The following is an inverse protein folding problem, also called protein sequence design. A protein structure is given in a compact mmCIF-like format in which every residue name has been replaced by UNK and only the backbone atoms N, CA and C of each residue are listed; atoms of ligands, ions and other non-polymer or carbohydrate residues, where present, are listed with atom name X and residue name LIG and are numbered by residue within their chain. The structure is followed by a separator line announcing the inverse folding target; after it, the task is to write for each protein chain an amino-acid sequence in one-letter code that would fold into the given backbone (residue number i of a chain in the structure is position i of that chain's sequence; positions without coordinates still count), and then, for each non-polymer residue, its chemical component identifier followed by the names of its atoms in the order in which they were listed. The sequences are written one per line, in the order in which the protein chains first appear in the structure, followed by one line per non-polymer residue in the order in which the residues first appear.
data_IF_657211042317
#
_entry.id   IF_657211042317
#
_cell.length_a   1.000
_cell.length_b   1.000
_cell.length_c   1.000
_cell.angle_alpha   90.00
_cell.angle_beta   90.00
_cell.angle_gamma   90.00
#
_symmetry.space_group_name_H-M   'P 1'
#
loop_
_entity.id
_entity.type
_entity.pdbx_description
1 polymer ?
#
# COMPACT_ATOMS: atom_id res chain seq x y z
N UNK A 1 -4.81 27.28 8.66
CA UNK A 1 -5.29 25.68 9.06
C UNK A 1 -5.86 24.93 8.26
N UNK A 2 -6.71 25.45 7.50
CA UNK A 2 -7.24 24.64 6.61
C UNK A 2 -6.24 24.50 5.42
N UNK A 3 -6.14 25.71 4.80
CA UNK A 3 -5.32 25.90 3.25
C UNK A 3 -3.99 24.85 4.01
N UNK A 4 -3.27 24.66 5.14
CA UNK A 4 -2.04 24.39 5.50
C UNK A 4 -2.26 22.85 4.67
N UNK A 5 -3.06 21.94 5.84
CA UNK A 5 -3.70 20.68 5.47
C UNK A 5 -4.63 20.24 3.91
N UNK A 6 -4.90 21.37 3.12
CA UNK A 6 -4.93 21.34 1.91
C UNK A 6 -3.51 21.25 1.42
N UNK A 7 -2.95 22.16 1.38
CA UNK A 7 -1.21 21.93 0.85
C UNK A 7 -0.66 21.00 1.30
N UNK A 8 -0.52 20.30 2.21
CA UNK A 8 0.10 19.06 2.54
C UNK A 8 -0.31 18.34 2.02
N UNK A 9 -1.54 17.74 1.90
CA UNK A 9 -2.32 16.59 0.85
C UNK A 9 -2.28 16.98 -0.44
N UNK A 10 -1.85 17.84 -0.54
CA UNK A 10 -1.57 18.05 -2.71
C UNK A 10 -0.08 17.91 -2.75
N UNK A 11 1.13 18.55 -1.47
CA UNK A 11 1.99 17.55 -1.60
C UNK A 11 2.54 16.34 -2.11
N UNK A 12 1.36 15.66 -0.54
CA UNK A 12 1.52 14.01 -0.63
C UNK A 12 1.93 13.41 -2.27
N UNK A 13 0.43 13.96 -2.43
CA UNK A 13 0.08 13.16 -3.98
C UNK A 13 0.93 13.46 -4.78
N UNK A 14 1.47 14.72 -5.12
CA UNK A 14 2.24 15.16 -6.02
C UNK A 14 3.98 14.39 -6.11
N UNK A 15 4.07 14.39 -4.71
CA UNK A 15 5.58 13.37 -4.44
C UNK A 15 4.93 12.15 -4.97
N UNK A 16 3.97 11.33 -4.34
CA UNK A 16 3.85 10.31 -4.75
C UNK A 16 3.91 9.85 -6.32
N UNK A 17 3.28 10.47 -6.85
CA UNK A 17 2.74 10.45 -8.22
C UNK A 17 4.32 10.71 -8.89
N UNK A 18 4.87 11.60 -8.32
CA UNK A 18 6.38 12.04 -9.12
C UNK A 18 7.45 10.48 -8.86
N UNK A 19 6.99 9.76 -7.94
CA UNK A 19 7.53 8.42 -7.66
C UNK A 19 7.06 7.65 -8.65
N UNK A 20 6.35 7.75 -8.59
CA UNK A 20 5.88 6.39 -9.85
C UNK A 20 6.03 6.82 -10.82
N UNK A 21 5.97 8.11 -11.10
CA UNK A 21 6.43 8.24 -13.15
C UNK A 21 7.75 7.50 -12.90
N UNK A 22 8.08 7.34 -12.24
CA UNK A 22 10.02 6.29 -12.89
C UNK A 22 9.30 4.65 -12.92
N UNK A 23 7.99 4.48 -12.48
CA UNK A 23 7.60 2.77 -12.88
C UNK A 23 6.83 2.71 -14.15
N UNK A 24 7.03 1.40 -14.00
CA UNK A 24 6.21 1.14 -15.40
C UNK A 24 4.22 1.14 -15.40
N UNK A 25 4.26 1.98 -13.93
CA UNK A 25 2.69 2.30 -13.93
C UNK A 25 2.05 3.39 -14.85
N UNK A 26 0.78 3.46 -14.73
CA UNK A 26 0.36 4.21 -15.36
C UNK A 26 -0.28 5.23 -15.22
N UNK A 27 0.22 5.81 -13.74
CA UNK A 27 -0.06 7.02 -12.90
C UNK A 27 -1.73 7.19 -12.33
N UNK A 28 -2.23 5.69 -12.48
CA UNK A 28 -3.80 5.41 -11.84
C UNK A 28 -3.71 4.55 -10.82
N UNK A 29 -2.68 3.77 -10.42
CA UNK A 29 -2.32 2.94 -9.02
C UNK A 29 -2.66 4.09 -8.46
N UNK A 30 -1.98 5.01 -8.18
CA UNK A 30 -2.01 5.92 -6.91
C UNK A 30 -3.20 6.28 -6.48
N UNK A 31 -4.28 6.36 -7.38
CA UNK A 31 -5.43 6.88 -7.21
C UNK A 31 -6.11 5.39 -6.71
N UNK A 32 -6.27 4.27 -7.52
CA UNK A 32 -6.76 3.01 -7.05
C UNK A 32 -6.92 2.31 -5.94
N UNK A 33 -5.04 2.69 -5.22
CA UNK A 33 -4.71 2.34 -3.80
C UNK A 33 -5.20 3.33 -2.74
N UNK A 34 -5.38 4.51 -2.79
CA UNK A 34 -6.09 5.11 -2.12
C UNK A 34 -7.49 4.99 -1.99
N UNK A 35 -8.06 4.77 -3.01
CA UNK A 35 -9.79 4.50 -2.59
C UNK A 35 -10.06 2.76 -2.52
N UNK A 36 -9.06 2.49 -2.90
CA UNK A 36 -9.44 0.71 -1.69
C UNK A 36 -8.84 0.56 -0.65
N UNK A 37 -8.01 1.14 -0.12
CA UNK A 37 -7.25 1.50 1.29
C UNK A 37 -8.32 2.11 2.16
N UNK A 38 -9.17 3.14 1.62
CA UNK A 38 -10.05 3.90 2.23
C UNK A 38 -11.25 3.14 2.29
N UNK A 39 -12.03 2.26 1.05
CA UNK A 39 -13.12 1.13 1.45
C UNK A 39 -12.62 0.09 2.37
N UNK A 40 -11.97 -0.56 2.10
CA UNK A 40 -11.48 -1.51 3.06
C UNK A 40 -11.49 -1.32 4.85
N UNK A 41 -11.04 -0.20 5.04
CA UNK A 41 -10.55 0.41 6.10
C UNK A 41 -12.25 0.96 7.02
N UNK A 42 -12.96 1.44 6.03
CA UNK A 42 -14.29 1.76 5.95
C UNK A 42 -15.38 0.36 6.73
N UNK A 43 -15.03 -0.45 5.89
CA UNK A 43 -15.68 -1.82 6.12
C UNK A 43 -15.20 -2.57 7.57
N UNK A 44 -13.95 -2.47 7.53
CA UNK A 44 -13.10 -2.65 9.07
C UNK A 44 -13.85 -2.56 9.96
N UNK A 45 -13.85 -1.35 10.16
CA UNK A 45 -14.52 -0.24 11.07
C UNK A 45 -15.47 -1.16 11.74
N UNK A 46 -16.50 -1.72 11.09
CA UNK A 46 -17.57 -2.21 11.41
C UNK A 46 -17.54 -3.77 12.53
N UNK A 47 -16.19 -4.43 11.89
CA UNK A 47 -15.39 -5.14 12.50
C UNK A 47 -15.11 -5.29 13.86
N UNK A 48 -15.72 -6.17 15.13
CA UNK A 48 -15.79 -6.29 16.23
C UNK A 48 -14.08 -5.54 16.92
N UNK A 49 -13.46 -6.47 16.18
CA UNK A 49 -11.62 -6.77 16.16
C UNK A 49 -11.19 -5.00 16.02
N UNK A 50 -11.55 -4.84 15.20
CA UNK A 50 -11.41 -3.29 14.64
C UNK A 50 -11.91 -1.78 15.19
N UNK A 51 -12.96 -1.78 15.11
CA UNK A 51 -13.82 -0.66 15.39
C UNK A 51 -13.15 0.38 16.62
N UNK A 52 -12.40 -0.06 17.24
CA UNK A 52 -11.68 1.11 18.57
C UNK A 52 -10.71 1.41 18.04
N UNK A 53 -9.88 1.31 17.05
CA UNK A 53 -8.97 1.37 16.06
C UNK A 53 -9.07 2.44 15.20
N UNK A 54 -10.10 1.59 14.01
CA UNK A 54 -10.51 2.71 12.61
C UNK A 54 -11.37 3.67 13.16
N UNK A 55 -10.46 5.00 13.74
CA UNK A 55 -11.49 6.21 13.51
C UNK A 55 -12.19 6.85 12.85
N UNK A 56 -12.56 7.81 11.75
CA UNK A 56 -12.69 8.77 10.86
C UNK A 56 -11.41 9.25 10.44
N UNK A 57 -10.74 9.34 11.44
CA UNK A 57 -9.58 10.35 11.22
C UNK A 57 -8.13 9.29 10.41
N UNK A 58 -8.32 7.92 10.90
CA UNK A 58 -7.80 6.91 10.56
C UNK A 58 -8.26 6.69 9.11
N UNK A 59 -9.58 6.54 8.46
CA UNK A 59 -9.90 6.63 7.52
C UNK A 59 -9.45 7.42 6.50
N UNK A 60 -9.30 8.33 6.75
CA UNK A 60 -9.12 9.87 6.26
C UNK A 60 -7.67 9.79 5.96
N UNK A 61 -6.74 9.67 6.77
CA UNK A 61 -5.31 9.23 6.90
C UNK A 61 -4.67 8.39 5.76
N UNK A 62 -5.57 7.18 5.49
CA UNK A 62 -5.09 6.04 5.06
C UNK A 62 -5.41 6.24 3.39
N UNK A 63 -6.40 7.03 3.15
CA UNK A 63 -6.21 7.29 2.03
C UNK A 63 -5.13 8.20 1.42
N UNK A 64 -4.66 8.85 2.23
CA UNK A 64 -3.48 10.04 1.56
C UNK A 64 -1.98 8.83 1.93
N UNK A 65 -2.21 8.44 3.22
CA UNK A 65 -0.95 7.70 3.46
C UNK A 65 -0.18 6.47 2.19
N UNK A 66 -0.96 5.55 2.38
CA UNK A 66 -2.00 4.78 0.99
C UNK A 66 -0.56 4.95 -0.37
N UNK A 67 -0.87 6.09 -0.51
CA UNK A 67 -0.22 6.54 -1.67
C UNK A 67 1.54 6.95 -1.81
N UNK A 68 1.92 6.89 -0.45
CA UNK A 68 3.15 6.66 -0.25
C UNK A 68 4.14 5.73 -0.06
N UNK A 69 3.49 4.75 -0.39
CA UNK A 69 3.95 3.21 0.40
C UNK A 69 5.12 2.78 -0.22
N UNK A 70 5.28 3.11 -1.84
CA UNK A 70 6.92 3.37 -2.38
C UNK A 70 7.46 4.41 -3.10
N UNK A 71 7.06 5.17 -2.22
CA UNK A 71 8.24 6.49 -2.05
C UNK A 71 9.74 6.29 -1.76
N UNK A 72 10.17 5.30 -1.11
CA UNK A 72 11.76 4.40 -1.73
C UNK A 72 11.70 4.32 -2.80
N UNK A 73 11.47 4.20 -3.65
CA UNK A 73 12.13 3.54 -4.99
C UNK A 73 12.66 5.16 -5.63
N UNK A 74 12.22 6.02 -4.75
CA UNK A 74 13.52 7.19 -5.38
C UNK A 74 14.81 6.69 -5.17
N UNK A 75 15.14 5.93 -4.53
CA UNK A 75 16.83 5.38 -4.54
C UNK A 75 16.78 4.46 -4.76
N UNK A 76 16.48 3.90 -5.81
CA UNK A 76 16.74 2.98 -7.12
C UNK A 76 17.19 3.09 -7.78
N UNK A 77 18.74 2.90 -8.13
CA UNK A 77 19.09 3.22 -9.18
C UNK A 77 18.06 2.67 -11.06
N UNK A 78 18.18 3.56 -11.92
CA UNK A 78 16.71 2.49 -13.02
C UNK A 78 17.39 1.60 -13.50
N UNK A 79 18.54 1.64 -13.90
CA UNK A 79 18.94 0.12 -14.21
C UNK A 79 18.33 -1.52 -12.94
N UNK A 80 17.77 -1.20 -12.28
CA UNK A 80 17.84 -2.06 -11.54
C UNK A 80 16.31 -1.64 -11.64
N UNK A 81 15.55 -0.75 -11.32
CA UNK A 81 14.25 -0.48 -11.25
C UNK A 81 13.66 -1.28 -12.32
N UNK A 82 14.22 -1.00 -14.02
CA UNK A 82 13.70 -1.17 -15.10
C UNK A 82 14.08 -1.99 -15.88
N UNK A 83 14.72 -2.88 -14.89
CA UNK A 83 15.07 -4.30 -15.79
C UNK A 83 14.57 -5.03 -15.80
N UNK A 84 13.85 -5.74 -17.44
CA UNK A 84 13.13 -6.30 -17.82
C UNK A 84 13.27 -7.96 -17.77
N UNK A 85 14.87 -7.69 -17.47
CA UNK A 85 15.35 -9.36 -17.29
C UNK A 85 14.85 -10.13 -15.61
N UNK A 86 15.30 -11.08 -15.03
CA UNK A 86 15.16 -11.71 -14.10
C UNK A 86 16.41 -10.71 -13.06
N UNK A 87 16.28 -10.29 -12.29
CA UNK A 87 17.39 -9.66 -10.80
C UNK A 87 18.07 -10.63 -10.09
N UNK A 88 19.45 -9.99 -10.15
CA UNK A 88 20.02 -10.78 -9.20
C UNK A 88 19.39 -11.12 -8.09
N UNK A 89 20.41 -11.27 -6.72
CA UNK A 89 20.12 -11.42 -5.35
C UNK A 89 20.59 -9.98 -4.97
N UNK A 90 21.32 -9.41 -5.45
CA UNK A 90 21.91 -8.16 -4.89
C UNK A 90 20.53 -7.10 -5.09
N UNK A 91 20.82 -6.98 -6.71
CA UNK A 91 19.36 -6.20 -7.03
C UNK A 91 18.25 -6.50 -6.70
N UNK A 92 17.90 -7.74 -6.17
CA UNK A 92 16.49 -7.66 -5.72
C UNK A 92 16.68 -7.20 -4.30
N UNK A 93 17.70 -7.31 -3.22
CA UNK A 93 17.92 -6.64 -2.04
C UNK A 93 17.96 -4.94 -2.50
N UNK A 94 18.57 -4.37 -3.60
CA UNK A 94 18.65 -3.26 -3.50
C UNK A 94 17.17 -2.31 -3.62
N UNK A 95 15.99 -3.34 -4.13
CA UNK A 95 14.90 -3.18 -4.85
C UNK A 95 14.14 -3.23 -3.25
N UNK A 96 14.07 -4.05 -2.61
CA UNK A 96 13.82 -4.42 -0.93
C UNK A 96 14.11 -3.41 0.13
N UNK A 97 15.36 -2.04 -0.51
CA UNK A 97 15.62 -1.32 0.37
C UNK A 97 14.80 -0.21 0.56
N UNK A 98 13.38 -0.04 -0.75
CA UNK A 98 12.66 1.24 -0.63
C UNK A 98 11.81 1.20 0.42
N UNK A 99 11.86 0.17 1.04
CA UNK A 99 10.63 0.45 2.09
C UNK A 99 11.62 0.71 3.36
N UNK A 100 12.76 0.62 3.90
CA UNK A 100 13.66 1.28 4.54
C UNK A 100 13.78 3.06 4.33
N UNK A 101 14.35 2.81 3.19
CA UNK A 101 14.27 4.02 2.75
C UNK A 101 13.21 5.25 2.99
N UNK A 102 11.94 5.05 2.06
CA UNK A 102 10.57 5.64 2.34
C UNK A 102 10.31 5.93 3.43
N UNK A 103 9.92 4.68 4.60
CA UNK A 103 10.17 5.05 5.77
C UNK A 103 10.82 6.30 6.46
N UNK A 104 12.48 6.04 6.20
CA UNK A 104 12.95 7.18 6.69
C UNK A 104 12.75 8.34 6.06
N UNK A 105 12.45 8.85 4.89
CA UNK A 105 11.92 9.65 3.99
C UNK A 105 11.08 10.56 5.10
N UNK A 106 9.98 9.74 5.52
CA UNK A 106 8.78 9.98 6.02
C UNK A 106 8.73 10.45 7.36
N UNK A 107 9.61 9.91 8.27
CA UNK A 107 9.98 10.30 9.46
C UNK A 107 10.71 11.28 9.78
N UNK A 108 11.92 12.05 8.51
CA UNK A 108 12.30 13.17 8.47
C UNK A 108 11.18 14.23 8.19
N UNK A 109 10.38 13.83 7.07
CA UNK A 109 9.50 15.16 7.29
C UNK A 109 8.27 14.94 8.46
N UNK A 110 7.92 13.73 8.98
CA UNK A 110 7.21 14.37 10.17
C UNK A 110 8.03 14.80 11.67
N UNK A 111 9.35 15.34 11.29
CA UNK A 111 9.62 16.52 12.44
C UNK A 111 9.85 17.64 11.93
N UNK A 112 9.20 17.72 10.67
CA UNK A 112 8.63 19.33 10.33
C UNK A 112 7.20 19.81 10.43
N UNK A 113 6.44 18.10 10.50
CA UNK A 113 4.76 18.07 10.95
C UNK A 113 4.01 17.16 11.46
N UNK A 114 4.82 17.49 12.94
CA UNK A 114 4.37 16.53 14.52
C UNK A 114 3.32 16.01 14.26
N UNK A 115 2.42 16.94 13.86
CA UNK A 115 1.26 16.51 14.36
C UNK A 115 0.31 15.75 13.40
N UNK A 116 1.08 15.39 11.91
CA UNK A 116 0.36 14.94 10.94
C UNK A 116 0.49 13.81 10.81
N UNK A 117 -0.18 13.09 11.64
CA UNK A 117 -0.89 11.72 11.76
C UNK A 117 -0.44 10.59 9.97
N UNK A 118 -0.98 11.65 9.20
CA UNK A 118 -0.89 10.75 7.86
C UNK A 118 0.67 10.65 7.68
N UNK A 119 1.49 11.68 7.66
CA UNK A 119 2.79 11.08 7.31
C UNK A 119 3.53 10.03 8.41
N UNK A 120 3.01 10.35 9.63
CA UNK A 120 3.32 8.86 10.30
C UNK A 120 2.75 7.56 9.62
N UNK A 121 1.35 7.47 9.41
CA UNK A 121 0.88 6.17 8.86
C UNK A 121 1.40 6.60 7.47
N UNK A 122 1.93 7.06 6.89
CA UNK A 122 2.39 6.86 5.30
C UNK A 122 3.93 6.28 5.49
N UNK A 123 4.58 6.76 7.09
CA UNK A 123 5.97 5.58 7.50
C UNK A 123 6.10 4.15 7.16
N UNK A 124 4.66 4.09 8.42
CA UNK A 124 4.44 3.22 8.65
C UNK A 124 3.79 2.12 7.68
N UNK A 125 3.32 2.43 6.56
CA UNK A 125 2.68 1.47 5.61
C UNK A 125 3.94 1.61 4.41
N UNK A 126 4.93 2.54 4.48
CA UNK A 126 6.27 2.28 3.06
C UNK A 126 7.15 1.24 3.46
N UNK A 127 7.32 1.21 5.33
CA UNK A 127 8.21 0.27 5.89
C UNK A 127 7.54 -1.33 5.66
N UNK A 128 6.08 -1.45 6.09
CA UNK A 128 5.59 -2.75 6.20
C UNK A 128 4.94 -3.02 5.32
N UNK A 129 4.46 -2.93 4.33
CA UNK A 129 3.59 -3.49 3.29
C UNK A 129 3.42 -4.27 2.53
N UNK A 130 5.37 -4.93 2.91
CA UNK A 130 5.50 -6.34 1.95
C UNK A 130 5.69 -7.02 3.52
N UNK A 131 5.70 -6.88 4.42
CA UNK A 131 5.49 -8.23 5.64
C UNK A 131 4.45 -8.72 4.99
N UNK A 132 4.49 -10.13 5.83
CA UNK A 132 3.44 -11.07 5.92
C UNK A 132 2.72 -11.79 6.74
N UNK A 133 2.10 -12.34 6.75
CA UNK A 133 0.90 -12.59 8.08
C UNK A 133 1.74 -13.97 9.04
N UNK A 134 2.47 -14.66 7.92
CA UNK A 134 3.12 -15.86 8.29
C UNK A 134 4.82 -15.18 9.03
N UNK A 135 5.14 -13.94 8.65
CA UNK A 135 6.30 -13.51 8.96
C UNK A 135 7.31 -13.70 7.91
N UNK A 136 7.05 -14.51 7.26
CA UNK A 136 8.11 -14.44 5.68
C UNK A 136 8.38 -13.30 4.86
N UNK A 137 7.87 -11.89 5.37
CA UNK A 137 7.88 -10.89 4.80
C UNK A 137 9.20 -9.77 4.86
N UNK A 138 9.17 -9.15 4.61
CA UNK A 138 10.31 -7.93 5.15
C UNK A 138 9.96 -6.38 5.09
N UNK A 139 10.80 -6.29 6.23
CA UNK A 139 12.20 -6.22 6.18
C UNK A 139 12.31 -6.21 7.90
N UNK A 140 11.39 -6.46 8.78
CA UNK A 140 11.57 -7.07 10.09
C UNK A 140 10.92 -8.41 10.71
N UNK A 141 10.20 -9.09 9.15
CA UNK A 141 9.86 -10.54 9.64
C UNK A 141 8.72 -10.25 10.54
N UNK A 142 7.82 -9.17 10.86
CA UNK A 142 6.77 -9.35 11.45
C UNK A 142 5.85 -10.18 11.07
N UNK A 143 5.13 -10.77 12.35
CA UNK A 143 4.20 -11.89 12.15
C UNK A 143 2.58 -11.69 12.65
N UNK A 144 1.51 -12.35 12.06
CA UNK A 144 0.22 -11.51 12.86
C UNK A 144 0.21 -10.56 13.28
N UNK A 145 -0.28 -10.43 14.04
CA UNK A 145 -1.14 -8.93 14.55
C UNK A 145 0.17 -7.99 14.91
N UNK A 146 1.52 -8.45 15.09
CA UNK A 146 2.81 -7.20 15.02
C UNK A 146 2.93 -6.58 14.20
N UNK A 147 2.31 -7.12 12.45
CA UNK A 147 2.18 -5.92 11.35
C UNK A 147 1.30 -5.10 11.84
N UNK A 148 1.68 -3.56 11.71
CA UNK A 148 0.53 -2.76 11.83
C UNK A 148 -0.82 -2.67 10.78
N UNK A 149 -2.03 -1.99 11.40
CA UNK A 149 -2.95 -2.89 10.62
C UNK A 149 -3.10 -1.67 9.45
N UNK A 150 -2.74 -0.53 9.62
CA UNK A 150 -2.20 0.15 8.12
C UNK A 150 -1.20 -0.49 7.39
N UNK A 151 -0.59 -1.23 6.92
CA UNK A 151 0.48 -1.82 6.58
C UNK A 151 -0.50 -3.07 6.29
N UNK A 152 -0.93 -3.60 6.92
CA UNK A 152 -2.05 -5.12 6.66
C UNK A 152 -2.68 -5.02 5.49
N UNK A 153 -3.61 -3.83 5.74
CA UNK A 153 -4.76 -3.43 4.52
C UNK A 153 -3.83 -2.73 3.39
N UNK A 154 -2.85 -2.19 3.25
CA UNK A 154 -2.27 -2.12 2.42
C UNK A 154 -1.68 -2.92 0.74
N UNK A 155 -1.21 -4.59 2.40
CA UNK A 155 -0.47 -5.49 1.74
C UNK A 155 -1.83 -5.43 0.33
N UNK A 156 -2.59 -5.61 1.28
CA UNK A 156 -3.63 -6.58 -0.06
C UNK A 156 -4.02 -5.87 -0.78
N UNK A 157 -4.82 -4.63 -0.53
CA UNK A 157 -4.41 -3.60 -1.53
C UNK A 157 -3.52 -3.84 -3.03
N UNK A 158 -2.20 -3.29 -2.66
CA UNK A 158 -1.34 -3.83 -3.49
C UNK A 158 -0.95 -4.58 -4.56
N UNK A 159 -1.35 -5.41 -3.73
CA UNK A 159 -0.85 -7.21 -4.51
C UNK A 159 -2.27 -7.02 -5.82
N UNK A 160 -3.59 -6.81 -4.77
CA UNK A 160 -5.18 -6.69 -5.92
C UNK A 160 -4.48 -5.68 -7.29
N UNK A 161 -4.30 -4.83 -7.07
CA UNK A 161 -3.70 -4.05 -7.84
C UNK A 161 -2.96 -4.20 -8.65
N UNK A 162 -1.86 -5.06 -8.39
CA UNK A 162 -0.94 -5.46 -9.25
C UNK A 162 -1.24 -6.81 -9.98
N UNK A 163 -2.25 -7.13 -9.51
CA UNK A 163 -3.03 -9.13 -10.04
C UNK A 163 -3.67 -8.23 -10.84
N UNK A 164 -4.52 -7.11 -10.79
CA UNK A 164 -5.22 -6.75 -12.09
C UNK A 164 -4.78 -5.90 -13.03
N UNK A 165 -3.72 -5.01 -13.03
CA UNK A 165 -2.97 -4.03 -13.78
C UNK A 165 -2.32 -4.48 -14.74
N UNK A 166 -2.19 -4.42 -15.86
CA UNK A 166 -1.30 -5.32 -17.32
C UNK A 166 -0.23 -4.32 -16.77
N UNK A 167 0.92 -5.67 -17.00
CA UNK A 167 2.77 -5.18 -16.67
C UNK A 167 3.03 -6.03 -18.20
N UNK A 168 4.07 -5.49 -18.53
CA UNK A 168 4.72 -5.49 -19.95
C UNK A 168 4.98 -7.21 -20.22
N UNK A 169 5.13 -8.15 -19.17
CA UNK A 169 5.55 -9.50 -18.96
C UNK A 169 4.26 -10.42 -18.69
N UNK A 170 3.11 -9.66 -18.29
CA UNK A 170 2.05 -10.14 -17.35
C UNK A 170 0.59 -9.53 -17.68
N UNK A 171 -0.26 -10.17 -18.66
CA UNK A 171 -1.54 -9.73 -18.57
C UNK A 171 -1.97 -9.65 -17.45
N UNK A 172 -3.34 -8.67 -17.16
CA UNK A 172 -4.35 -8.84 -16.21
C UNK A 172 -4.67 -9.86 -15.72
N UNK A 173 -5.01 -9.76 -14.53
CA UNK A 173 -5.75 -11.02 -14.00
C UNK A 173 -7.35 -10.28 -14.08
N UNK A 174 -8.34 -11.58 -14.08
CA UNK A 174 -9.41 -10.78 -14.36
C UNK A 174 -10.34 -10.18 -12.05
N UNK A 175 -11.13 -9.73 -12.05
CA UNK A 175 -11.20 -9.66 -10.41
C UNK A 175 -11.63 -11.30 -9.66
N UNK A 176 -12.44 -11.99 -10.65
CA UNK A 176 -12.55 -13.38 -9.76
C UNK A 176 -11.56 -14.07 -9.75
N UNK A 177 -10.12 -13.87 -10.32
CA UNK A 177 -9.22 -15.08 -10.08
C UNK A 177 -8.00 -14.09 -9.28
N UNK A 178 -8.11 -12.81 -9.40
CA UNK A 178 -7.62 -12.05 -7.89
C UNK A 178 -8.23 -12.29 -6.58
N UNK A 179 -9.24 -11.94 -6.62
CA UNK A 179 -9.95 -12.72 -5.42
C UNK A 179 -9.71 -14.13 -4.67
N UNK A 180 -10.01 -14.99 -5.64
CA UNK A 180 -9.42 -16.24 -5.12
C UNK A 180 -7.85 -16.27 -4.99
N UNK A 181 -6.73 -16.09 -5.58
CA UNK A 181 -5.49 -15.80 -5.30
C UNK A 181 -5.43 -15.14 -3.51
N UNK A 182 -6.37 -13.82 -3.49
CA UNK A 182 -5.94 -13.48 -1.79
C UNK A 182 -6.70 -14.23 -0.96
N UNK A 183 -7.86 -15.00 -1.68
CA UNK A 183 -7.91 -15.83 -0.78
C UNK A 183 -7.33 -16.90 0.08
N UNK A 184 -6.56 -18.02 -1.40
CA UNK A 184 -6.06 -19.01 -1.26
C UNK A 184 -4.78 -18.39 0.02
N UNK A 185 -4.33 -17.08 -0.18
CA UNK A 185 -3.20 -16.64 0.83
C UNK A 185 -3.28 -16.05 1.95
N UNK A 186 -4.58 -16.22 2.53
CA UNK A 186 -5.47 -15.98 3.72
C UNK A 186 -4.74 -16.42 5.09
N UNK A 187 -3.92 -16.30 6.13
CA UNK A 187 -3.19 -16.91 6.73
C UNK A 187 -1.74 -17.13 6.54
N UNK A 188 -1.07 -16.30 5.09
CA UNK A 188 0.08 -16.85 4.78
C UNK A 188 0.67 -15.15 4.56
N UNK A 189 -0.18 -14.88 3.58
CA UNK A 189 0.59 -13.16 3.05
C UNK A 189 -0.14 -12.51 3.79
N UNK A 190 -1.17 -12.99 4.22
CA UNK A 190 -2.50 -11.97 4.27
C UNK A 190 -3.02 -12.00 5.42
N UNK A 191 -3.52 -11.16 6.76
CA UNK A 191 -4.32 -11.01 7.59
C UNK A 191 -5.84 -11.72 6.97
N UNK A 192 -6.26 -12.74 7.57
CA UNK A 192 -7.55 -14.03 7.35
C UNK A 192 -8.96 -13.27 7.34
N UNK A 193 -8.62 -12.29 8.45
CA UNK A 193 -9.65 -11.22 9.04
C UNK A 193 -10.03 -10.03 7.90
N UNK A 194 -8.86 -9.42 7.10
CA UNK A 194 -9.44 -8.48 6.40
C UNK A 194 -9.52 -9.13 4.91
N UNK A 195 -9.31 -10.09 4.88
CA UNK A 195 -9.56 -10.76 3.56
C UNK A 195 -11.03 -11.62 3.54
N UNK A 196 -11.60 -11.87 4.62
CA UNK A 196 -12.63 -11.97 4.99
C UNK A 196 -13.42 -10.88 4.38
N UNK A 197 -13.24 -9.45 4.97
CA UNK A 197 -14.13 -8.31 4.78
C UNK A 197 -13.53 -8.05 3.16
N UNK A 198 -12.15 -8.09 2.86
CA UNK A 198 -12.10 -8.18 1.71
C UNK A 198 -13.41 -8.66 0.28
N UNK A 199 -13.75 -10.06 0.63
CA UNK A 199 -14.39 -11.24 0.27
C UNK A 199 -15.65 -11.21 -0.42
N UNK A 200 -16.35 -10.48 1.12
CA UNK A 200 -17.45 -10.18 1.20
C UNK A 200 -17.83 -8.67 0.59
N UNK A 201 -17.09 -7.58 0.09
CA UNK A 201 -17.03 -6.40 -0.30
C UNK A 201 -16.29 -6.39 -1.64
N UNK A 202 -16.26 -7.41 -2.36
CA UNK A 202 -15.61 -7.65 -3.58
C UNK A 202 -16.09 -7.22 -4.81
N UNK A 203 -17.47 -6.71 -4.66
CA UNK A 203 -18.49 -6.45 -5.70
C UNK A 203 -17.85 -4.65 -6.15
N UNK A 204 -17.52 -4.16 -4.37
CA UNK A 204 -17.15 -2.75 -4.19
C UNK A 204 -16.67 -2.38 -4.76
N UNK A 205 -14.98 -3.09 -4.30
CA UNK A 205 -13.90 -3.35 -4.48
C UNK A 205 -13.49 -3.29 -6.32
N UNK A 206 -14.19 -4.23 -6.52
CA UNK A 206 -14.23 -4.63 -8.72
C UNK A 206 -15.02 -3.05 -8.93
N UNK A 207 -15.61 -2.34 -8.44
CA UNK A 207 -16.19 -1.24 -9.32
C UNK A 207 -15.34 -0.21 -8.53
N UNK A 208 -15.10 0.36 -7.66
CA UNK A 208 -13.95 1.43 -7.67
C UNK A 208 -12.45 0.99 -8.83
N UNK A 209 -11.96 -0.16 -8.61
CA UNK A 209 -10.95 -0.46 -9.31
C UNK A 209 -11.51 0.15 -11.08
N UNK A 210 -12.76 -0.46 -11.42
CA UNK A 210 -12.93 0.08 -12.89
C UNK A 210 -13.48 1.23 -13.15
N UNK A 211 -14.10 2.14 -12.17
CA UNK A 211 -13.73 3.44 -12.14
C UNK A 211 -12.62 4.15 -12.62
N UNK A 212 -11.70 3.56 -12.05
CA UNK A 212 -10.24 4.67 -11.60
C UNK A 212 -9.09 3.55 -12.75
N UNK A 213 -10.11 2.76 -13.98
CA UNK A 213 -9.04 2.01 -14.92
C UNK A 213 -8.80 2.81 -16.07
#
# INVERSE_FOLDING_TARGET
MADIKAAEKASIIALAKLTESRDYDTGKHIERVQHLAKNIAKHLRNHDKFKSHITNQFIDDIYYASALHDIGKINIPDNVLLKEDSLTNEEYQAIKSHVVFGAKILLEMARYYPDSNMIIMGSIIAKYHHEKWDGSGYPDNLKGEAIPLEARIMGIVDVYDALRSKRPYKPSYTHEKACKIIKEAAGKHFDPDIVQVFQEKNRQIESIYESLA
#
